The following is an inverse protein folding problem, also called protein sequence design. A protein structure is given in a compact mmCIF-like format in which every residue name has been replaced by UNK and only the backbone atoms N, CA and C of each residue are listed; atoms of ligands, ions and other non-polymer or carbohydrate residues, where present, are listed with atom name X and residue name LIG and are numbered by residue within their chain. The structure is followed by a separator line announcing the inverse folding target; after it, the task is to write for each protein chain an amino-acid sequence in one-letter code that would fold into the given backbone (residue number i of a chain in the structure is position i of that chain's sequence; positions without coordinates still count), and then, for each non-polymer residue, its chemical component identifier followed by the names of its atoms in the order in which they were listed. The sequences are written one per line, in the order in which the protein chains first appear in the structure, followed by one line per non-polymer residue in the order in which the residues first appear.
data_IF_862036343299
#
_entry.id   IF_862036343299
#
_cell.length_a   1.000
_cell.length_b   1.000
_cell.length_c   1.000
_cell.angle_alpha   90.00
_cell.angle_beta   90.00
_cell.angle_gamma   90.00
#
_symmetry.space_group_name_H-M   'P 1'
#
loop_
_entity.id
_entity.type
_entity.pdbx_description
1 polymer ?
#
# COMPACT_ATOMS: atom_id res chain seq x y z
N UNK A 1 23.45 8.58 10.33
CA UNK A 1 23.59 7.32 9.42
C UNK A 1 22.16 7.06 8.57
N UNK A 2 21.74 6.96 8.17
CA UNK A 2 20.39 6.94 7.36
C UNK A 2 19.91 8.46 6.42
N UNK A 3 20.56 9.55 6.41
CA UNK A 3 20.55 10.39 5.33
C UNK A 3 21.05 10.35 4.25
N UNK A 4 22.08 9.50 4.25
CA UNK A 4 22.98 9.41 3.07
C UNK A 4 22.77 8.63 2.20
N UNK A 5 22.04 7.50 2.05
CA UNK A 5 21.63 6.23 1.33
C UNK A 5 20.64 7.03 0.17
N UNK A 6 19.41 7.15 0.06
CA UNK A 6 18.56 8.01 -0.42
C UNK A 6 18.56 9.58 -0.89
N UNK A 7 19.59 10.15 -0.27
CA UNK A 7 19.46 11.90 -0.74
C UNK A 7 18.00 12.39 -0.69
N UNK A 8 17.00 11.88 0.25
CA UNK A 8 15.74 12.76 0.64
C UNK A 8 15.77 14.13 1.21
N UNK A 9 14.69 15.27 0.85
CA UNK A 9 14.86 15.91 1.81
C UNK A 9 14.04 15.35 2.88
N UNK A 10 14.45 16.20 4.23
CA UNK A 10 14.35 16.07 5.59
C UNK A 10 13.09 15.88 5.83
N UNK A 11 12.09 17.46 5.58
CA UNK A 11 10.72 17.94 5.39
C UNK A 11 10.10 16.67 4.81
N UNK A 12 10.14 15.93 4.09
CA UNK A 12 9.30 14.80 3.47
C UNK A 12 9.19 13.41 4.01
N UNK A 13 10.26 13.27 4.95
CA UNK A 13 10.18 12.52 6.03
C UNK A 13 9.21 12.30 6.69
N UNK A 14 8.42 13.27 8.03
CA UNK A 14 7.57 13.65 8.63
C UNK A 14 6.08 13.04 7.96
N UNK A 15 5.47 14.23 7.13
CA UNK A 15 4.71 13.73 6.13
C UNK A 15 4.39 12.05 6.14
N UNK A 16 5.50 11.62 4.98
CA UNK A 16 5.35 10.50 4.55
C UNK A 16 5.07 9.44 5.50
N UNK A 17 5.56 9.54 6.73
CA UNK A 17 5.47 8.86 7.89
C UNK A 17 4.23 8.60 8.79
N UNK A 18 3.71 10.22 8.61
CA UNK A 18 2.15 10.35 9.09
C UNK A 18 1.40 9.53 8.23
N UNK A 19 1.69 10.04 7.04
CA UNK A 19 0.85 9.01 5.95
C UNK A 19 0.61 7.81 6.10
N UNK A 20 1.78 7.22 6.17
CA UNK A 20 1.61 5.78 6.16
C UNK A 20 0.94 5.21 7.20
N UNK A 21 1.31 6.03 8.20
CA UNK A 21 0.12 5.48 9.52
C UNK A 21 -1.53 5.58 8.95
N UNK A 22 -1.51 6.78 8.57
CA UNK A 22 -2.83 6.92 8.49
C UNK A 22 -3.67 5.85 7.19
N UNK A 23 -2.48 5.67 6.47
CA UNK A 23 -3.20 4.34 5.33
C UNK A 23 -3.59 3.22 5.93
N UNK A 24 -2.39 2.49 6.86
CA UNK A 24 -2.49 1.57 7.39
C UNK A 24 -3.75 1.75 8.24
N UNK A 25 -4.10 2.94 9.24
CA UNK A 25 -5.93 2.57 9.79
C UNK A 25 -6.61 2.68 8.92
N UNK A 26 -6.41 3.13 8.19
CA UNK A 26 -8.10 3.79 6.95
C UNK A 26 -7.74 2.35 6.33
N UNK A 27 -6.87 1.50 5.76
CA UNK A 27 -6.90 0.14 5.41
C UNK A 27 -7.15 -1.18 6.67
N UNK A 28 -7.29 -1.11 7.68
CA UNK A 28 -8.05 -1.88 8.63
C UNK A 28 -8.91 -1.86 8.79
N UNK A 29 -9.45 0.04 9.53
CA UNK A 29 -10.39 -0.06 9.63
C UNK A 29 -11.95 0.11 8.98
N UNK A 30 -11.34 0.74 7.39
CA UNK A 30 -12.24 0.97 6.45
C UNK A 30 -13.55 1.67 6.72
N UNK A 31 -13.51 2.57 7.08
CA UNK A 31 -14.91 3.46 7.21
C UNK A 31 -15.47 3.74 5.69
N UNK A 32 -15.01 3.26 4.56
CA UNK A 32 -15.77 3.49 3.34
C UNK A 32 -15.47 2.45 2.17
N UNK A 33 -15.47 1.97 1.40
CA UNK A 33 -15.55 1.14 0.54
C UNK A 33 -14.15 2.18 -0.41
N UNK A 34 -14.69 3.17 -0.91
CA UNK A 34 -14.32 4.83 -1.61
C UNK A 34 -12.47 4.64 -1.11
N UNK A 35 -13.00 5.46 0.42
CA UNK A 35 -11.74 5.54 0.87
C UNK A 35 -10.57 4.58 1.40
N UNK A 36 -10.97 3.21 1.85
CA UNK A 36 -10.23 2.11 1.57
C UNK A 36 -9.37 2.44 -0.02
N UNK A 37 -10.26 2.21 -0.93
CA UNK A 37 -9.79 1.86 -2.15
C UNK A 37 -8.52 2.72 -2.80
N UNK A 38 -8.60 4.19 -1.73
CA UNK A 38 -7.75 4.70 -1.96
C UNK A 38 -6.45 5.26 -0.91
N UNK A 39 -6.91 4.33 -0.08
CA UNK A 39 -5.38 4.08 0.92
C UNK A 39 -5.25 3.07 0.11
N UNK A 40 -5.54 2.04 -0.11
CA UNK A 40 -5.11 1.10 -1.22
C UNK A 40 -3.94 1.27 -2.58
N UNK A 41 -4.60 2.06 -3.25
CA UNK A 41 -4.17 2.97 -4.25
C UNK A 41 -2.53 3.80 -4.11
N UNK A 42 -2.79 5.07 -3.02
CA UNK A 42 -1.86 5.54 -2.31
C UNK A 42 -0.76 4.54 -1.90
N UNK A 43 -0.87 3.56 -0.72
CA UNK A 43 -0.11 2.88 -0.30
C UNK A 43 0.96 1.59 -1.44
N UNK A 44 -0.23 1.33 -2.48
CA UNK A 44 0.73 0.34 -3.80
C UNK A 44 1.55 1.11 -4.52
N UNK A 45 1.62 2.45 -4.54
CA UNK A 45 1.75 3.75 -5.30
C UNK A 45 3.45 3.97 -4.57
N UNK A 46 3.15 4.14 -3.23
CA UNK A 46 4.28 4.40 -2.16
C UNK A 46 5.32 3.14 -2.31
N UNK A 47 4.99 1.91 -2.21
CA UNK A 47 5.59 0.68 -2.17
C UNK A 47 6.45 0.38 -3.25
N UNK A 48 5.63 0.64 -4.59
CA UNK A 48 6.28 0.57 -5.90
C UNK A 48 7.53 1.57 -6.09
N UNK A 49 7.69 2.86 -5.50
CA UNK A 49 8.38 4.31 -5.12
C UNK A 49 9.39 4.14 -4.40
N UNK A 50 9.21 3.43 -3.25
CA UNK A 50 10.15 2.95 -2.31
C UNK A 50 11.15 1.95 -2.66
N UNK A 51 10.39 0.29 -3.41
CA UNK A 51 11.32 -0.58 -4.05
C UNK A 51 12.28 0.07 -4.94
N UNK A 52 11.37 1.14 -6.11
CA UNK A 52 12.65 1.74 -6.96
C UNK A 52 13.52 2.22 -6.56
N UNK A 53 13.50 3.01 -5.50
CA UNK A 53 13.97 3.91 -5.07
C UNK A 53 15.87 3.40 -4.24
N UNK A 54 15.13 2.01 -3.41
CA UNK A 54 16.36 1.01 -2.93
C UNK A 54 17.15 0.36 -4.08
N UNK A 55 16.17 0.51 -4.95
CA UNK A 55 16.84 -0.14 -6.20
C UNK A 55 18.32 0.40 -7.03
N UNK A 56 17.23 1.69 -7.19
CA UNK A 56 18.22 2.66 -7.77
C UNK A 56 19.30 3.38 -7.33
N UNK A 57 19.37 2.90 -6.02
CA UNK A 57 20.35 3.58 -5.04
C UNK A 57 21.26 2.23 -4.79
N UNK A 58 21.21 0.95 -5.67
CA UNK A 58 22.02 0.45 -5.40
C UNK A 58 21.99 -0.33 -3.80
N UNK A 59 21.13 -0.22 -2.81
CA UNK A 59 21.17 -0.51 -1.71
C UNK A 59 20.25 -1.52 -1.12
N UNK A 60 20.33 -2.51 -0.17
CA UNK A 60 20.14 -3.73 0.07
C UNK A 60 18.60 -3.59 1.03
N UNK A 61 17.99 -2.59 1.32
CA UNK A 61 16.78 -2.17 1.59
C UNK A 61 15.37 -2.07 1.24
N UNK A 62 15.31 -2.67 -0.06
CA UNK A 62 14.05 -2.74 -1.17
C UNK A 62 13.31 -4.07 -0.39
N UNK A 63 13.66 -5.30 0.19
CA UNK A 63 12.83 -6.33 0.65
C UNK A 63 11.68 -6.08 1.04
N UNK A 64 11.55 -4.98 2.62
CA UNK A 64 10.12 -5.07 2.98
C UNK A 64 9.29 -4.48 2.26
N UNK A 65 9.65 -3.14 1.42
CA UNK A 65 9.14 -2.94 0.54
C UNK A 65 8.25 -3.70 -0.55
N UNK A 66 8.72 -5.05 -0.76
CA UNK A 66 8.49 -5.87 -2.30
C UNK A 66 7.58 -6.64 -1.00
N UNK A 67 7.73 -7.03 -0.33
CA UNK A 67 7.24 -8.14 0.58
C UNK A 67 5.79 -7.26 1.11
N UNK A 68 5.80 -6.10 1.26
CA UNK A 68 4.88 -5.72 1.59
C UNK A 68 3.57 -5.00 0.52
N UNK A 69 4.55 -4.92 -0.25
CA UNK A 69 3.71 -4.81 -1.84
C UNK A 69 2.40 -5.92 -2.38
N UNK A 70 3.54 -6.88 -2.26
CA UNK A 70 2.36 -8.39 -2.46
C UNK A 70 1.66 -8.48 -1.51
N UNK A 71 1.99 -8.18 -0.33
CA UNK A 71 0.68 -8.58 1.06
C UNK A 71 -0.41 -7.39 0.64
N UNK A 72 -0.07 -6.06 0.45
CA UNK A 72 -0.67 -4.95 0.24
C UNK A 72 -2.35 -5.90 -1.00
N UNK A 73 -1.66 -6.15 -1.87
CA UNK A 73 -2.29 -6.47 -2.97
C UNK A 73 -3.15 -8.00 -2.51
N UNK A 74 -1.91 -8.69 -2.15
CA UNK A 74 -3.35 -9.85 -1.38
C UNK A 74 -4.13 -9.42 -0.48
N UNK A 75 -3.92 -9.17 0.42
CA UNK A 75 -4.77 -8.07 1.18
C UNK A 75 -5.96 -7.19 0.78
N UNK A 76 -5.96 -6.86 -0.43
CA UNK A 76 -7.16 -5.75 -1.03
C UNK A 76 -8.25 -7.18 -1.76
N UNK A 77 -7.36 -8.11 -2.51
CA UNK A 77 -8.06 -9.42 -3.25
C UNK A 77 -9.08 -9.79 -1.66
N UNK A 78 -8.59 -10.20 -1.04
CA UNK A 78 -8.98 -11.11 0.30
C UNK A 78 -10.38 -9.34 1.37
N UNK A 79 -9.72 -8.76 1.38
CA UNK A 79 -10.72 -8.01 1.82
C UNK A 79 -11.62 -8.08 0.98
N UNK A 80 -11.83 -7.72 -0.53
CA UNK A 80 -13.11 -7.77 -1.08
C UNK A 80 -14.05 -8.58 -1.34
N UNK A 81 -13.67 -9.73 -0.43
CA UNK A 81 -14.07 -11.19 -0.21
C UNK A 81 -15.31 -10.63 0.67
N UNK A 82 -14.79 -10.52 1.81
CA UNK A 82 -15.59 -10.16 3.09
C UNK A 82 -16.25 -8.68 3.51
N UNK A 83 -15.72 -8.10 3.12
CA UNK A 83 -16.98 -6.58 2.78
C UNK A 83 -18.09 -6.26 2.67
N UNK A 84 -18.82 -6.28 3.21
CA UNK A 84 -20.41 -6.17 3.82
C UNK A 84 -20.73 -4.84 1.77
N UNK A 85 -19.58 -4.39 1.93
CA UNK A 85 -19.45 -3.28 0.96
C UNK A 85 -18.70 -3.41 -0.01
N UNK A 86 -18.26 -3.70 -1.40
CA UNK A 86 -17.62 -4.05 -2.04
C UNK A 86 -17.17 -3.07 -2.33
N UNK A 87 -15.71 -2.93 -2.73
CA UNK A 87 -14.55 -1.86 -3.70
C UNK A 87 -15.84 -2.22 -5.24
N UNK A 88 -15.89 -0.86 -5.72
CA UNK A 88 -16.16 -0.38 -7.28
C UNK A 88 -15.41 -1.36 -7.87
N UNK A 89 -14.62 -1.61 -7.92
CA UNK A 89 -13.54 -1.73 -8.36
C UNK A 89 -13.17 -3.33 -8.51
N UNK A 90 -13.52 -4.28 -7.37
CA UNK A 90 -13.83 -5.45 -6.54
C UNK A 90 -13.81 -5.88 -8.15
N UNK A 91 -13.08 -7.12 -8.42
CA UNK A 91 -12.67 -8.28 -8.97
C UNK A 91 -14.04 -8.99 -9.15
N UNK A 92 -14.65 -9.35 -10.52
CA UNK A 92 -15.98 -10.38 -10.53
C UNK A 92 -15.53 -11.19 -10.23
N UNK A 93 -15.85 -12.27 -9.34
CA UNK A 93 -15.46 -14.18 -9.36
C UNK A 93 -16.87 -14.04 -10.00
N UNK A 94 -16.71 -15.47 -10.62
CA UNK A 94 -17.65 -15.98 -11.74
C UNK A 94 -18.80 -16.88 -10.50
N UNK A 95 -19.80 -16.56 -10.56
CA UNK A 95 -20.63 -17.02 -9.35
C UNK A 95 -21.47 -18.46 -10.06
N UNK A 96 -20.71 -19.66 -9.49
CA UNK A 96 -21.50 -21.09 -10.02
C UNK A 96 -23.06 -20.93 -9.85
N UNK A 97 -23.15 -20.65 -10.85
CA UNK A 97 -24.69 -21.15 -10.99
C UNK A 97 -24.88 -22.58 -11.03
N UNK A 98 -25.40 -23.00 -9.97
CA UNK A 98 -26.15 -24.35 -10.10
C UNK A 98 -27.82 -24.07 -10.59
#
# INVERSE_FOLDING_TARGET
MYREVLSYPTYIIWPLAILKIVGAVVILWRPSAMLADWAYAAMFWHLVLAFGAHVGAGDPGWPPALATWVLLIASWMTANRVRAVKSAYAPTFPTETN
#
